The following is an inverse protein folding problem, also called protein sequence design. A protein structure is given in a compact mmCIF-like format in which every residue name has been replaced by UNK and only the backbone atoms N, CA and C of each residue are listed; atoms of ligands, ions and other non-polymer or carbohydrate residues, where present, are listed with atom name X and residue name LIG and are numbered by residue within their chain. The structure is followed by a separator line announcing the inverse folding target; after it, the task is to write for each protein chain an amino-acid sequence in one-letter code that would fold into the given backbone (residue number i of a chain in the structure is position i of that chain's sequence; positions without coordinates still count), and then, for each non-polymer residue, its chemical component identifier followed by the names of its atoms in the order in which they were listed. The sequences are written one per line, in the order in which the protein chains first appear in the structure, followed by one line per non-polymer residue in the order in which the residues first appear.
data_IF_014878003170
#
_entry.id   IF_014878003170
#
_cell.length_a   1.000
_cell.length_b   1.000
_cell.length_c   1.000
_cell.angle_alpha   90.00
_cell.angle_beta   90.00
_cell.angle_gamma   90.00
#
_symmetry.space_group_name_H-M   'P 1'
#
loop_
_entity.id
_entity.type
_entity.pdbx_description
1 polymer ?
#
# COMPACT_ATOMS: atom_id res chain seq x y z
N UNK A 1 3.57 56.32 11.65
CA UNK A 1 5.01 55.94 11.03
C UNK A 1 5.34 54.95 11.42
N UNK A 2 5.69 53.65 10.79
CA UNK A 2 6.95 52.92 10.91
C UNK A 2 5.75 51.59 11.70
N UNK A 3 5.51 50.51 11.31
CA UNK A 3 5.75 49.12 11.10
C UNK A 3 6.13 48.52 10.89
N UNK A 4 7.08 47.96 11.70
CA UNK A 4 7.83 46.95 11.15
C UNK A 4 7.75 45.68 10.28
N UNK A 5 7.71 44.94 9.25
CA UNK A 5 7.84 44.08 8.43
C UNK A 5 8.61 42.63 8.79
N UNK A 6 7.51 41.54 8.78
CA UNK A 6 8.66 40.37 9.61
C UNK A 6 8.40 39.63 8.53
N UNK A 7 9.70 39.34 7.24
CA UNK A 7 9.60 38.10 6.34
C UNK A 7 10.09 36.93 6.81
N UNK A 8 9.36 35.95 6.27
CA UNK A 8 9.36 34.69 7.05
C UNK A 8 10.72 34.06 6.14
N UNK A 9 11.42 33.13 7.27
CA UNK A 9 12.51 32.07 7.02
C UNK A 9 12.14 30.96 6.04
N UNK A 10 13.28 31.16 5.45
CA UNK A 10 13.35 29.72 4.33
C UNK A 10 14.02 28.39 5.30
N UNK A 11 13.38 27.54 5.51
CA UNK A 11 13.93 26.18 5.36
C UNK A 11 14.65 25.62 4.04
N UNK A 12 16.18 25.75 4.39
CA UNK A 12 17.13 24.67 3.42
C UNK A 12 17.02 23.42 3.43
N UNK A 13 16.58 22.51 2.97
CA UNK A 13 16.84 20.92 3.40
C UNK A 13 18.26 20.43 2.55
N UNK A 14 18.85 20.46 3.05
CA UNK A 14 20.22 19.77 2.50
C UNK A 14 19.95 18.58 2.10
N UNK A 15 20.49 18.19 0.68
CA UNK A 15 20.59 17.29 0.07
C UNK A 15 22.50 16.30 0.35
N UNK A 16 22.36 15.30 1.06
CA UNK A 16 23.85 14.71 0.99
C UNK A 16 23.72 14.12 -0.25
N UNK A 17 24.59 14.14 -1.24
CA UNK A 17 24.60 13.32 -2.44
C UNK A 17 26.51 12.18 -1.46
N UNK A 18 25.90 11.27 -1.73
CA UNK A 18 26.76 10.18 -1.22
C UNK A 18 27.53 9.50 -2.88
N UNK A 19 28.66 9.67 -3.38
CA UNK A 19 28.94 9.40 -4.14
C UNK A 19 30.03 8.58 -3.84
N UNK A 20 29.61 7.19 -3.87
CA UNK A 20 30.99 5.99 -3.81
C UNK A 20 31.82 5.86 -5.29
N UNK A 21 33.06 5.97 -4.77
CA UNK A 21 34.42 6.05 -5.66
C UNK A 21 34.49 3.83 -5.66
N UNK A 22 34.57 4.30 -6.99
CA UNK A 22 34.47 2.80 -7.65
C UNK A 22 36.20 2.68 -7.72
N UNK A 23 36.65 1.93 -7.00
CA UNK A 23 38.49 1.51 -7.14
C UNK A 23 38.17 1.07 -8.72
N UNK A 24 39.30 0.91 -9.30
CA UNK A 24 39.97 0.37 -10.69
C UNK A 24 40.58 -1.22 -10.19
N UNK A 25 40.46 -2.18 -10.54
CA UNK A 25 41.06 -3.59 -10.30
C UNK A 25 42.33 -3.34 -11.97
N UNK A 26 43.36 -3.96 -11.81
CA UNK A 26 43.73 -4.09 -13.35
C UNK A 26 43.98 -5.06 -13.99
N UNK A 27 43.85 -5.47 -15.19
CA UNK A 27 44.22 -6.75 -15.86
C UNK A 27 45.39 -7.36 -15.80
N UNK A 28 45.55 -8.42 -16.18
CA UNK A 28 46.78 -9.46 -16.21
C UNK A 28 46.71 -10.96 -15.83
N UNK A 29 46.52 -12.04 -16.58
CA UNK A 29 46.68 -12.92 -16.32
C UNK A 29 46.25 -14.28 -17.52
N UNK A 30 47.41 -14.69 -18.05
CA UNK A 30 47.77 -15.57 -19.00
C UNK A 30 47.04 -16.94 -19.15
N UNK A 31 46.65 -17.11 -20.08
CA UNK A 31 46.09 -18.66 -20.58
C UNK A 31 46.56 -20.03 -19.90
N UNK A 32 45.94 -20.42 -19.66
CA UNK A 32 46.72 -22.01 -19.80
C UNK A 32 45.56 -23.65 -20.55
N UNK A 33 45.83 -24.40 -21.22
CA UNK A 33 45.22 -24.81 -22.00
C UNK A 33 44.98 -26.16 -21.42
N UNK A 34 43.42 -26.80 -22.17
CA UNK A 34 42.99 -27.94 -22.22
C UNK A 34 42.39 -28.67 -20.97
N UNK A 35 41.18 -29.54 -21.29
CA UNK A 35 41.03 -30.70 -21.17
C UNK A 35 39.29 -31.14 -20.67
N UNK A 36 38.77 -31.94 -21.17
CA UNK A 36 37.58 -32.59 -20.74
C UNK A 36 36.40 -31.85 -21.39
N UNK A 37 35.61 -32.57 -22.31
CA UNK A 37 34.31 -32.10 -22.81
C UNK A 37 33.79 -33.40 -22.29
N UNK A 38 32.98 -32.88 -20.82
CA UNK A 38 31.80 -33.39 -20.38
C UNK A 38 30.94 -33.16 -20.75
N UNK A 39 30.26 -33.70 -21.99
CA UNK A 39 28.50 -33.59 -22.09
C UNK A 39 27.46 -33.70 -20.86
N UNK A 40 27.78 -32.29 -19.66
CA UNK A 40 26.48 -32.09 -19.10
C UNK A 40 25.58 -31.51 -19.37
N UNK A 41 24.65 -32.61 -19.62
CA UNK A 41 23.20 -32.18 -19.86
C UNK A 41 22.60 -30.99 -18.89
N UNK A 42 22.71 -29.85 -19.49
CA UNK A 42 22.13 -28.85 -18.87
C UNK A 42 20.89 -29.03 -18.71
N UNK A 43 20.62 -29.73 -17.49
CA UNK A 43 19.35 -29.66 -16.76
C UNK A 43 18.56 -28.31 -17.05
N UNK A 44 17.13 -27.92 -17.26
CA UNK A 44 16.60 -26.89 -17.99
C UNK A 44 16.32 -26.20 -16.61
N UNK A 45 16.31 -24.49 -16.35
CA UNK A 45 16.36 -24.01 -15.21
C UNK A 45 15.15 -24.18 -15.35
N UNK A 46 14.62 -24.34 -13.97
CA UNK A 46 12.68 -23.96 -13.99
C UNK A 46 12.65 -22.69 -14.44
N UNK A 47 11.27 -22.80 -14.80
CA UNK A 47 10.19 -21.85 -15.47
C UNK A 47 10.35 -20.55 -13.54
N UNK A 48 10.97 -19.47 -14.42
CA UNK A 48 11.10 -18.00 -13.65
C UNK A 48 9.64 -18.54 -13.11
N UNK A 49 9.26 -18.58 -11.85
CA UNK A 49 8.32 -18.03 -10.81
C UNK A 49 7.63 -16.92 -11.40
N UNK A 50 6.54 -16.64 -12.17
CA UNK A 50 6.07 -15.64 -12.07
C UNK A 50 5.84 -14.44 -11.07
N UNK A 51 6.88 -13.31 -11.37
CA UNK A 51 7.14 -12.03 -10.65
C UNK A 51 5.70 -11.54 -9.99
N UNK A 52 5.25 -11.52 -9.10
CA UNK A 52 4.07 -11.02 -8.55
C UNK A 52 3.75 -9.67 -9.41
N UNK A 53 3.31 -9.05 -10.07
CA UNK A 53 3.47 -8.10 -10.54
C UNK A 53 2.67 -7.12 -9.52
N UNK A 54 2.91 -6.31 -9.13
CA UNK A 54 2.22 -5.12 -8.14
C UNK A 54 1.22 -4.64 -8.88
N UNK A 55 0.32 -4.54 -7.59
CA UNK A 55 -1.40 -3.76 -8.29
C UNK A 55 -1.19 -2.49 -8.31
N UNK A 56 -1.93 -2.09 -9.17
CA UNK A 56 -2.01 -0.76 -9.85
C UNK A 56 -3.29 -0.39 -9.51
N UNK A 57 -2.84 1.15 -9.28
CA UNK A 57 -3.17 1.98 -7.86
C UNK A 57 -3.69 3.41 -9.15
N UNK A 58 -5.30 3.61 -9.06
CA UNK A 58 -6.07 4.80 -9.65
C UNK A 58 -6.95 5.53 -9.11
N UNK A 59 -6.50 6.53 -8.93
CA UNK A 59 -7.77 7.70 -8.18
C UNK A 59 -9.10 8.05 -9.42
N UNK A 60 -10.01 8.44 -9.07
CA UNK A 60 -11.02 8.66 -10.12
C UNK A 60 -11.59 9.77 -8.89
N UNK A 61 -12.50 10.56 -10.38
CA UNK A 61 -12.87 12.01 -9.17
C UNK A 61 -13.80 12.66 -10.35
N UNK A 62 -15.17 13.07 -9.74
CA UNK A 62 -16.00 13.50 -10.63
C UNK A 62 -16.46 14.97 -9.52
N UNK A 63 -16.64 15.90 -10.40
CA UNK A 63 -17.66 17.25 -9.56
C UNK A 63 -19.11 17.15 -9.65
N UNK A 64 -19.30 17.37 -8.11
CA UNK A 64 -20.69 17.17 -8.16
C UNK A 64 -21.46 18.60 -8.08
N UNK A 65 -22.19 18.41 -8.79
CA UNK A 65 -23.39 20.11 -9.52
C UNK A 65 -24.04 20.38 -7.91
N UNK A 66 -24.67 21.51 -7.69
CA UNK A 66 -24.27 22.71 -8.78
C UNK A 66 -22.98 23.20 -8.11
N UNK A 67 -22.64 23.67 -9.43
CA UNK A 67 -21.29 24.71 -9.44
C UNK A 67 -21.48 26.07 -8.66
N UNK A 68 -20.66 25.90 -7.82
CA UNK A 68 -20.60 27.80 -7.04
C UNK A 68 -19.58 28.47 -7.07
N UNK A 69 -19.53 29.27 -7.83
CA UNK A 69 -18.04 30.17 -7.80
C UNK A 69 -17.41 30.18 -6.75
N UNK A 70 -16.48 29.65 -6.44
CA UNK A 70 -15.08 29.43 -5.80
C UNK A 70 -15.05 27.71 -4.81
N UNK A 71 -16.48 27.46 -5.21
CA UNK A 71 -16.63 26.10 -4.49
C UNK A 71 -17.40 24.89 -5.45
N UNK A 72 -16.61 23.78 -5.21
CA UNK A 72 -16.14 22.64 -6.26
C UNK A 72 -16.67 21.76 -5.61
N UNK A 73 -17.83 21.10 -4.87
CA UNK A 73 -17.88 19.14 -4.13
C UNK A 73 -17.13 18.66 -5.43
N UNK A 74 -16.27 17.83 -4.90
CA UNK A 74 -15.82 16.44 -5.66
C UNK A 74 -16.38 14.86 -4.77
N UNK A 75 -16.37 13.93 -5.42
CA UNK A 75 -16.97 12.52 -5.62
C UNK A 75 -15.42 12.00 -6.10
N UNK A 76 -15.05 11.34 -4.99
CA UNK A 76 -13.67 10.29 -5.00
C UNK A 76 -14.06 8.63 -4.77
N UNK A 77 -13.33 8.17 -5.52
CA UNK A 77 -12.94 6.60 -5.26
C UNK A 77 -11.38 6.14 -5.86
N UNK A 78 -11.35 5.64 -5.04
CA UNK A 78 -10.00 4.85 -5.81
C UNK A 78 -10.26 3.22 -6.34
N UNK A 79 -9.60 2.97 -7.05
CA UNK A 79 -9.42 1.72 -7.66
C UNK A 79 -7.93 1.16 -7.68
N UNK A 80 -7.85 -0.39 -7.09
CA UNK A 80 -6.86 -1.47 -7.16
C UNK A 80 -7.03 -2.51 -8.12
N UNK A 81 -6.40 -2.42 -9.38
CA UNK A 81 -6.44 -3.18 -10.49
C UNK A 81 -7.37 -2.62 -11.43
N UNK A 82 -8.98 -3.77 -11.61
CA UNK A 82 -10.15 -3.07 -11.65
C UNK A 82 -11.30 -3.34 -10.83
N UNK A 83 -10.67 -3.06 -9.68
CA UNK A 83 -11.77 -3.01 -8.35
C UNK A 83 -11.86 -1.49 -7.94
N UNK A 84 -12.57 -1.11 -7.48
CA UNK A 84 -13.15 0.19 -7.14
C UNK A 84 -13.46 0.15 -5.85
N UNK A 85 -13.03 1.29 -5.09
CA UNK A 85 -13.42 1.16 -3.54
C UNK A 85 -14.01 2.69 -3.63
N UNK A 86 -15.19 2.80 -2.62
CA UNK A 86 -15.66 4.10 -2.00
C UNK A 86 -16.47 4.33 -1.20
N UNK A 87 -16.79 4.98 -0.69
CA UNK A 87 -17.55 5.23 0.53
C UNK A 87 -18.76 5.71 1.09
N UNK A 88 -20.18 5.17 1.09
CA UNK A 88 -21.23 5.63 1.18
C UNK A 88 -21.63 5.39 2.32
N UNK A 89 -23.20 5.65 2.33
CA UNK A 89 -24.28 5.02 3.69
C UNK A 89 -24.06 4.06 3.93
N UNK A 90 -23.82 3.21 3.17
CA UNK A 90 -23.80 1.45 2.94
C UNK A 90 -22.38 0.95 4.06
N UNK A 91 -21.26 2.24 3.73
CA UNK A 91 -20.46 1.75 4.48
C UNK A 91 -18.89 1.24 3.21
N UNK A 92 -18.28 0.43 3.37
CA UNK A 92 -17.11 0.67 2.13
C UNK A 92 -17.81 -0.28 1.10
N UNK A 93 -17.91 0.46 0.21
CA UNK A 93 -18.51 -0.26 -1.26
C UNK A 93 -17.57 -0.80 -2.50
N UNK A 94 -17.64 -1.86 -2.85
CA UNK A 94 -17.09 -2.32 -4.00
C UNK A 94 -17.39 -2.64 -5.28
N UNK A 95 -17.23 -1.99 -5.88
CA UNK A 95 -17.18 -2.13 -7.40
C UNK A 95 -16.61 -2.33 -8.79
N UNK A 96 -17.05 -2.04 -10.03
CA UNK A 96 -16.03 -2.25 -10.72
C UNK A 96 -16.16 -1.29 -11.51
N UNK A 97 -14.80 -1.02 -13.03
CA UNK A 97 -14.66 -0.08 -13.58
C UNK A 97 -15.10 1.34 -13.25
N UNK A 98 -14.76 1.86 -12.03
CA UNK A 98 -15.64 3.38 -11.75
C UNK A 98 -16.90 3.34 -12.07
N UNK A 99 -17.97 2.61 -11.64
CA UNK A 99 -19.31 2.35 -11.40
C UNK A 99 -19.67 3.41 -10.42
N UNK A 100 -19.57 3.77 -9.82
CA UNK A 100 -19.54 4.75 -8.53
C UNK A 100 -19.89 6.31 -8.99
N UNK A 101 -19.33 6.47 -10.05
CA UNK A 101 -19.28 7.74 -10.88
C UNK A 101 -20.44 7.57 -11.99
N UNK A 102 -21.01 6.78 -12.19
CA UNK A 102 -21.97 6.77 -13.44
C UNK A 102 -23.42 7.45 -13.25
N UNK A 103 -23.49 7.46 -12.33
CA UNK A 103 -24.74 8.19 -11.76
C UNK A 103 -24.70 9.73 -11.35
N UNK A 104 -23.09 9.93 -11.23
CA UNK A 104 -22.94 11.57 -11.02
C UNK A 104 -22.18 12.16 -12.06
N UNK A 105 -23.23 13.01 -13.28
CA UNK A 105 -22.70 14.15 -14.02
C UNK A 105 -22.00 13.48 -15.47
N UNK A 106 -22.72 12.37 -15.72
CA UNK A 106 -21.62 11.71 -16.45
C UNK A 106 -20.11 10.94 -16.21
N UNK A 107 -19.92 11.33 -15.06
CA UNK A 107 -18.38 10.75 -14.37
C UNK A 107 -18.25 9.16 -14.74
N UNK A 108 -16.41 9.14 -14.53
CA UNK A 108 -15.37 9.52 -13.81
C UNK A 108 -14.85 10.74 -14.73
N UNK A 109 -15.04 12.25 -14.28
CA UNK A 109 -13.94 13.83 -15.22
C UNK A 109 -12.50 13.32 -15.48
N UNK A 110 -12.16 12.53 -14.22
CA UNK A 110 -10.57 12.21 -14.56
C UNK A 110 -10.44 10.55 -13.56
N UNK A 111 -9.65 10.32 -14.28
CA UNK A 111 -9.10 8.91 -14.03
C UNK A 111 -7.40 9.17 -13.67
N UNK A 112 -6.88 8.99 -12.27
CA UNK A 112 -5.38 9.55 -12.39
C UNK A 112 -4.31 8.49 -11.97
N UNK A 113 -3.53 7.53 -12.57
CA UNK A 113 -2.81 6.52 -12.48
C UNK A 113 -1.58 7.64 -11.04
N UNK A 114 -1.76 6.52 -9.88
CA UNK A 114 -0.88 6.85 -8.87
C UNK A 114 -0.01 6.26 -8.36
N UNK A 115 0.13 4.86 -8.89
CA UNK A 115 1.38 4.54 -9.11
C UNK A 115 0.76 2.43 -9.25
N UNK A 116 1.95 1.58 -8.65
CA UNK A 116 2.02 0.68 -8.15
C UNK A 116 2.09 0.55 -6.63
N UNK A 117 1.57 -1.21 -6.00
CA UNK A 117 1.88 -1.48 -4.74
C UNK A 117 2.02 -3.00 -4.12
N UNK A 118 2.68 -3.35 -3.93
CA UNK A 118 2.30 -4.69 -3.45
C UNK A 118 1.05 -4.54 -2.53
N UNK A 119 0.11 -4.07 -1.73
CA UNK A 119 -1.06 -4.14 -1.04
C UNK A 119 -2.06 -4.35 -2.04
N UNK A 120 -3.05 -5.71 -1.87
CA UNK A 120 -4.33 -5.92 -2.43
C UNK A 120 -5.69 -4.70 -2.07
N UNK A 121 -6.31 -4.68 -2.70
CA UNK A 121 -7.35 -3.77 -2.13
C UNK A 121 -8.48 -3.90 -1.18
N UNK A 122 -7.83 -5.44 -0.82
CA UNK A 122 -8.90 -6.51 -0.02
C UNK A 122 -8.68 -5.87 0.97
N UNK A 123 -6.89 -5.95 0.86
CA UNK A 123 -5.97 -5.62 2.31
C UNK A 123 -6.49 -4.45 2.72
N UNK A 124 -6.56 -3.48 1.67
CA UNK A 124 -6.92 -2.07 2.19
C UNK A 124 -8.07 -1.60 2.72
N UNK A 125 -9.68 -2.46 2.20
CA UNK A 125 -11.02 -2.44 2.90
C UNK A 125 -10.99 -3.43 4.07
N UNK A 126 -10.25 -4.10 4.10
CA UNK A 126 -10.50 -5.13 5.50
C UNK A 126 -9.60 -3.90 6.05
N UNK A 127 -9.00 -3.27 6.24
CA UNK A 127 -8.13 -2.41 7.17
C UNK A 127 -8.98 -0.96 7.44
N UNK A 128 -9.35 -0.50 6.41
CA UNK A 128 -10.54 0.38 6.73
C UNK A 128 -11.46 0.52 6.87
N UNK A 129 -12.28 -0.97 6.49
CA UNK A 129 -13.59 -1.22 6.88
C UNK A 129 -14.34 -0.98 8.23
N UNK A 130 -13.67 -1.16 9.74
CA UNK A 130 -13.55 -0.80 11.07
C UNK A 130 -13.98 0.41 11.11
N UNK A 131 -13.09 1.31 10.25
CA UNK A 131 -12.88 2.85 10.62
C UNK A 131 -14.75 3.43 9.49
N UNK A 132 -14.76 2.94 8.73
CA UNK A 132 -15.85 3.57 7.67
C UNK A 132 -17.19 2.64 7.57
N UNK A 133 -17.39 2.26 8.49
CA UNK A 133 -18.93 1.29 8.61
C UNK A 133 -19.97 1.80 7.76
N UNK A 134 -21.25 1.34 7.87
CA UNK A 134 -22.36 1.61 7.54
C UNK A 134 -23.13 2.14 8.54
N UNK A 135 -23.59 3.59 7.75
CA UNK A 135 -24.18 4.63 8.47
C UNK A 135 -23.58 5.66 9.51
N UNK A 136 -22.13 5.71 9.28
CA UNK A 136 -21.34 6.55 9.54
C UNK A 136 -20.92 7.62 8.52
N UNK A 137 -21.82 7.65 7.39
CA UNK A 137 -21.47 8.30 6.30
C UNK A 137 -22.01 9.68 6.92
N UNK A 138 -21.58 11.16 6.44
CA UNK A 138 -21.42 12.27 6.90
C UNK A 138 -20.82 13.20 5.37
N UNK A 139 -21.67 13.77 5.11
CA UNK A 139 -21.03 14.93 3.88
C UNK A 139 -19.73 15.37 4.47
N UNK A 140 -20.11 16.28 5.25
CA UNK A 140 -18.96 17.29 5.74
C UNK A 140 -17.39 16.64 6.38
N UNK A 141 -17.60 15.73 7.36
CA UNK A 141 -16.65 15.34 7.85
C UNK A 141 -16.19 13.69 7.68
N UNK A 142 -17.22 12.47 7.05
CA UNK A 142 -16.83 11.35 6.87
C UNK A 142 -17.16 11.20 5.59
N UNK A 143 -16.48 11.17 4.66
CA UNK A 143 -17.50 10.69 3.10
C UNK A 143 -16.45 10.33 2.86
N UNK A 144 -16.76 10.38 1.35
CA UNK A 144 -15.94 9.55 0.15
C UNK A 144 -14.20 9.99 0.03
N UNK A 145 -14.19 11.24 -0.31
CA UNK A 145 -12.65 12.23 0.38
C UNK A 145 -11.65 11.26 0.81
N UNK A 146 -12.65 11.47 2.71
CA UNK A 146 -11.98 11.00 3.73
C UNK A 146 -11.15 9.74 3.59
N UNK A 147 -12.73 9.05 2.83
CA UNK A 147 -11.91 7.51 2.61
C UNK A 147 -11.18 7.61 1.82
N UNK A 148 -10.79 7.90 0.83
CA UNK A 148 -9.72 8.01 -0.21
C UNK A 148 -8.63 8.30 -0.33
N UNK A 149 -8.63 9.74 0.74
CA UNK A 149 -7.32 9.98 1.63
C UNK A 149 -6.33 8.65 2.35
N UNK A 150 -7.95 8.48 3.08
CA UNK A 150 -6.70 6.78 3.90
C UNK A 150 -6.26 5.93 3.20
N UNK A 151 -7.28 5.69 2.10
CA UNK A 151 -7.10 4.35 1.25
C UNK A 151 -5.30 4.72 0.70
N UNK A 152 -5.45 5.67 0.03
CA UNK A 152 -4.06 6.27 -0.55
C UNK A 152 -3.07 5.90 0.24
N UNK A 153 -3.50 6.77 1.73
CA UNK A 153 -2.14 6.80 2.44
C UNK A 153 -1.70 5.29 2.83
N UNK A 154 -2.82 4.47 2.91
CA UNK A 154 -2.47 3.39 3.27
C UNK A 154 -1.99 2.15 2.09
N UNK A 155 -2.02 2.63 1.08
CA UNK A 155 -1.54 2.07 0.03
C UNK A 155 -0.38 2.88 -0.86
N UNK A 156 0.01 3.77 -0.77
CA UNK A 156 1.02 4.44 -1.47
C UNK A 156 1.68 5.42 -0.44
N UNK A 157 1.52 5.65 0.96
CA UNK A 157 2.32 6.70 1.60
C UNK A 157 2.00 7.59 0.77
N UNK A 158 0.44 8.14 0.34
CA UNK A 158 0.50 9.63 -0.26
C UNK A 158 -0.87 9.73 0.31
N UNK A 159 -1.22 11.72 0.21
CA UNK A 159 -2.25 11.75 0.82
C UNK A 159 -3.12 12.47 -0.82
N UNK A 160 -4.41 12.59 -0.03
CA UNK A 160 -5.32 13.16 -1.38
C UNK A 160 -5.04 14.59 -0.84
N UNK A 161 -5.08 15.32 -2.91
CA UNK A 161 -4.87 16.55 -2.84
C UNK A 161 -5.95 17.54 -1.98
N UNK A 162 -5.45 18.52 -1.69
CA UNK A 162 -5.88 19.57 -0.89
C UNK A 162 -7.90 20.11 -0.92
N UNK A 163 -7.15 20.42 -2.24
CA UNK A 163 -8.43 21.01 -3.35
C UNK A 163 -9.50 20.03 -3.45
N UNK A 164 -9.75 18.76 -2.91
CA UNK A 164 -10.38 17.71 -3.01
C UNK A 164 -10.96 17.85 -1.54
N UNK A 165 -10.69 18.35 -0.46
CA UNK A 165 -11.42 18.03 1.06
C UNK A 165 -11.58 19.70 1.49
N UNK A 166 -11.04 20.29 1.08
CA UNK A 166 -10.99 22.18 1.37
C UNK A 166 -12.47 22.53 1.52
N UNK A 167 -13.22 21.92 0.52
CA UNK A 167 -14.40 22.91 0.64
C UNK A 167 -15.41 22.01 2.09
N UNK A 168 -14.80 20.67 2.02
CA UNK A 168 -15.42 20.06 3.46
C UNK A 168 -15.16 20.84 4.97
N UNK A 169 -13.43 21.17 4.86
CA UNK A 169 -12.79 22.01 6.02
C UNK A 169 -13.77 23.46 6.22
N UNK A 170 -13.24 24.25 5.00
CA UNK A 170 -14.84 25.56 5.43
C UNK A 170 -16.25 25.63 5.19
N UNK A 171 -16.99 24.61 4.80
CA UNK A 171 -17.94 24.23 4.94
C UNK A 171 -18.48 23.78 6.21
N UNK A 172 -17.61 23.04 7.00
CA UNK A 172 -17.43 22.38 8.32
C UNK A 172 -17.57 23.79 9.54
N UNK A 173 -16.57 24.44 9.07
CA UNK A 173 -16.31 25.35 9.69
C UNK A 173 -17.31 26.52 9.22
N UNK A 174 -17.79 27.16 8.40
CA UNK A 174 -19.12 27.74 8.06
C UNK A 174 -20.52 27.07 8.60
N UNK A 175 -20.75 25.62 8.66
CA UNK A 175 -21.88 25.43 8.81
C UNK A 175 -22.27 25.52 10.65
N UNK A 176 -21.00 25.50 11.19
CA UNK A 176 -21.06 26.00 12.70
C UNK A 176 -21.85 27.52 12.78
N UNK A 177 -21.62 28.50 11.81
CA UNK A 177 -21.71 29.95 11.93
C UNK A 177 -22.61 30.16 10.94
N UNK A 178 -23.35 29.60 9.86
CA UNK A 178 -23.95 30.21 9.05
C UNK A 178 -24.69 28.90 8.44
N UNK A 179 -24.74 27.77 8.90
CA UNK A 179 -25.55 26.96 7.76
C UNK A 179 -25.43 26.77 6.46
N UNK A 180 -24.70 27.22 6.08
CA UNK A 180 -24.16 27.42 4.74
C UNK A 180 -24.75 26.20 3.68
N UNK A 181 -23.87 25.07 4.65
CA UNK A 181 -24.19 23.70 3.89
C UNK A 181 -25.43 23.26 3.77
N UNK A 182 -26.85 23.76 4.58
CA UNK A 182 -28.02 23.64 4.46
C UNK A 182 -28.43 24.31 3.14
N UNK A 183 -27.66 25.54 2.84
CA UNK A 183 -28.24 26.53 1.59
C UNK A 183 -27.57 25.39 0.00
N UNK A 184 -26.58 25.26 0.39
CA UNK A 184 -26.06 24.27 -0.73
C UNK A 184 -26.21 23.31 -1.16
N UNK A 185 -26.61 22.65 0.11
CA UNK A 185 -27.45 20.90 0.03
C UNK A 185 -28.62 21.24 -0.40
N UNK A 186 -29.63 22.23 -0.49
CA UNK A 186 -30.82 22.60 -0.82
C UNK A 186 -31.74 22.41 0.40
N UNK A 187 -31.23 22.53 1.67
CA UNK A 187 -31.80 22.31 3.19
C UNK A 187 -31.75 20.65 3.43
N UNK A 188 -30.91 19.81 2.77
CA UNK A 188 -31.56 18.25 3.08
C UNK A 188 -30.17 18.05 3.98
N UNK A 189 -28.93 18.64 3.85
CA UNK A 189 -27.90 18.27 4.93
C UNK A 189 -28.21 17.77 6.42
N UNK A 190 -28.05 16.87 6.87
CA UNK A 190 -28.47 16.31 8.08
C UNK A 190 -27.19 15.65 8.78
N UNK A 191 -26.59 16.76 9.61
CA UNK A 191 -25.08 15.71 10.23
C UNK A 191 -25.73 14.44 10.69
N UNK A 192 -24.56 13.70 10.95
CA UNK A 192 -24.58 12.47 10.86
C UNK A 192 -23.96 12.32 12.51
N UNK A 193 -24.40 11.69 13.45
CA UNK A 193 -23.72 12.12 14.79
C UNK A 193 -22.93 11.25 14.79
N UNK A 194 -23.07 9.78 14.40
CA UNK A 194 -22.05 8.85 14.54
C UNK A 194 -20.92 9.15 13.77
N UNK A 195 -20.61 10.18 13.20
CA UNK A 195 -19.27 11.03 12.32
C UNK A 195 -18.55 11.62 13.40
N UNK A 196 -19.42 12.17 14.28
CA UNK A 196 -18.35 13.05 15.60
C UNK A 196 -17.21 13.06 15.78
N UNK A 197 -17.01 11.35 16.48
CA UNK A 197 -15.57 11.10 16.60
C UNK A 197 -14.75 10.62 15.42
N UNK A 198 -14.90 10.66 14.35
CA UNK A 198 -13.78 10.43 13.47
C UNK A 198 -13.07 11.93 13.00
N UNK A 199 -11.54 11.25 13.33
CA UNK A 199 -10.89 12.21 13.21
C UNK A 199 -9.66 11.52 12.28
N UNK A 200 -9.46 12.48 10.84
CA UNK A 200 -9.02 11.68 9.67
C UNK A 200 -7.53 11.63 10.29
N UNK A 201 -6.76 12.81 10.89
CA UNK A 201 -5.47 12.77 11.09
C UNK A 201 -5.07 11.84 11.91
N UNK A 202 -5.41 11.56 13.06
CA UNK A 202 -5.96 10.08 14.03
C UNK A 202 -5.95 8.81 13.34
N UNK A 203 -6.57 9.23 12.44
CA UNK A 203 -6.85 7.52 11.93
C UNK A 203 -5.10 7.23 10.98
N UNK A 204 -5.04 7.95 10.10
CA UNK A 204 -3.69 8.32 9.29
C UNK A 204 -2.55 8.05 10.28
N UNK A 205 -2.31 8.93 11.72
CA UNK A 205 -1.83 8.69 12.37
C UNK A 205 -1.65 7.07 12.97
N UNK A 206 -2.83 6.59 13.08
CA UNK A 206 -2.81 4.71 13.66
C UNK A 206 -2.66 4.65 12.18
N UNK A 207 -3.06 4.28 10.98
CA UNK A 207 -2.49 3.99 9.73
C UNK A 207 -0.93 3.98 10.23
N UNK A 208 -0.03 4.63 10.04
CA UNK A 208 1.46 4.96 10.04
C UNK A 208 1.88 3.93 11.11
N UNK A 209 1.53 3.79 12.13
CA UNK A 209 1.69 3.22 13.39
C UNK A 209 1.55 1.55 13.30
N UNK A 210 0.48 1.60 12.20
CA UNK A 210 0.33 -0.27 12.05
C UNK A 210 1.29 -1.02 11.64
N UNK A 211 1.72 -2.00 12.60
CA UNK A 211 3.59 -2.65 12.42
C UNK A 211 3.13 -2.96 10.68
N UNK A 212 4.03 -2.83 9.95
CA UNK A 212 4.55 -3.89 8.75
C UNK A 212 3.91 -5.00 8.76
N UNK A 213 3.50 -5.45 10.29
CA UNK A 213 2.69 -7.20 10.12
C UNK A 213 1.39 -7.14 8.78
N UNK A 214 1.44 -6.68 7.92
CA UNK A 214 0.60 -6.49 7.13
C UNK A 214 0.98 -7.43 5.50
N UNK A 215 2.39 -8.06 5.78
CA UNK A 215 2.62 -9.04 4.68
C UNK A 215 2.79 -10.14 5.97
N UNK A 216 3.00 -9.85 6.97
CA UNK A 216 3.54 -10.74 8.24
C UNK A 216 2.42 -11.63 8.74
N UNK A 217 1.15 -11.65 8.42
CA UNK A 217 0.24 -12.45 8.54
C UNK A 217 -0.04 -14.14 8.05
N UNK A 218 0.17 -13.37 6.61
CA UNK A 218 0.46 -14.79 5.54
C UNK A 218 1.63 -15.65 5.95
N UNK A 219 2.74 -15.45 6.00
CA UNK A 219 3.61 -16.34 6.42
C UNK A 219 3.74 -16.87 8.03
N UNK A 220 3.31 -16.06 8.66
CA UNK A 220 3.44 -16.51 9.82
C UNK A 220 1.85 -18.34 10.31
N UNK A 221 1.32 -17.78 9.07
CA UNK A 221 0.17 -18.95 8.84
C UNK A 221 0.91 -20.19 8.01
N UNK A 222 1.84 -20.20 7.65
CA UNK A 222 2.52 -21.10 6.43
C UNK A 222 3.59 -22.49 6.95
N UNK A 223 4.44 -21.78 7.46
CA UNK A 223 5.12 -22.42 8.17
C UNK A 223 4.97 -22.69 10.10
N UNK A 224 5.56 -24.05 10.45
CA UNK A 224 5.36 -24.32 11.86
C UNK A 224 6.66 -25.08 12.48
N UNK A 225 6.85 -25.03 13.41
CA UNK A 225 7.77 -25.84 13.69
C UNK A 225 8.04 -26.96 13.58
N UNK A 226 8.66 -28.13 13.42
CA UNK A 226 9.23 -29.35 12.72
C UNK A 226 8.78 -29.89 10.97
N UNK A 227 7.77 -28.54 10.28
CA UNK A 227 7.55 -28.49 8.95
C UNK A 227 9.05 -28.40 8.16
N UNK A 228 8.70 -29.80 7.30
CA UNK A 228 9.70 -29.58 6.24
C UNK A 228 9.74 -28.79 5.00
N UNK A 229 10.63 -28.10 4.46
CA UNK A 229 10.87 -27.09 3.72
C UNK A 229 12.33 -26.89 2.98
N UNK A 230 12.33 -26.43 2.01
CA UNK A 230 13.49 -26.16 0.63
C UNK A 230 13.75 -24.79 1.10
N UNK A 231 15.16 -24.34 1.48
CA UNK A 231 15.94 -22.92 1.80
C UNK A 231 16.74 -23.03 0.30
N UNK A 232 16.99 -22.19 -0.26
CA UNK A 232 17.70 -21.39 -1.47
C UNK A 232 19.11 -21.30 -0.46
N UNK A 233 19.84 -21.87 -0.98
CA UNK A 233 21.54 -22.18 -0.41
C UNK A 233 22.05 -21.76 -1.29
N UNK A 234 23.16 -20.45 -1.30
CA UNK A 234 24.01 -19.70 -1.56
C UNK A 234 25.27 -21.18 -2.01
N UNK A 235 25.72 -21.36 -0.98
CA UNK A 235 26.81 -22.78 -0.98
C UNK A 235 26.95 -23.88 -1.66
N UNK A 236 25.61 -24.11 -1.84
CA UNK A 236 25.07 -25.49 -2.37
C UNK A 236 24.18 -25.54 -4.29
N UNK A 237 24.59 -24.07 -4.18
CA UNK A 237 24.00 -23.15 -5.86
C UNK A 237 22.53 -24.06 -6.40
N UNK A 238 21.83 -23.43 -5.54
CA UNK A 238 20.08 -24.38 -5.29
C UNK A 238 19.13 -24.50 -3.94
N UNK A 239 18.17 -25.27 -4.07
CA UNK A 239 17.39 -25.55 -3.07
C UNK A 239 17.61 -26.53 -2.44
N UNK A 240 18.17 -26.64 -1.11
CA UNK A 240 18.27 -27.69 -0.13
C UNK A 240 17.28 -27.90 1.04
N UNK A 241 17.01 -28.78 1.00
CA UNK A 241 15.98 -29.72 2.34
C UNK A 241 16.50 -29.17 3.72
N UNK A 242 15.19 -28.83 4.67
CA UNK A 242 15.99 -28.07 6.10
C UNK A 242 14.40 -28.45 6.71
N UNK A 243 14.59 -28.19 7.91
CA UNK A 243 13.58 -28.57 9.17
C UNK A 243 13.08 -27.14 9.80
N UNK A 244 12.00 -26.60 9.66
CA UNK A 244 11.64 -25.48 10.45
C UNK A 244 12.21 -25.64 11.76
N UNK A 245 12.93 -25.01 12.54
CA UNK A 245 12.87 -25.21 14.17
C UNK A 245 12.02 -24.24 14.75
N UNK A 246 12.12 -22.73 14.45
CA UNK A 246 11.06 -22.14 15.56
C UNK A 246 10.83 -20.69 14.52
N UNK A 247 9.73 -20.11 14.47
CA UNK A 247 8.82 -19.12 14.08
C UNK A 247 8.76 -18.07 14.76
N UNK A 248 9.28 -16.95 14.83
CA UNK A 248 9.55 -15.98 16.04
C UNK A 248 7.88 -15.16 15.87
N UNK A 249 7.89 -14.26 16.57
CA UNK A 249 7.03 -13.69 16.89
C UNK A 249 7.10 -12.30 15.67
N UNK A 250 8.06 -12.24 15.39
CA UNK A 250 8.68 -10.72 14.70
C UNK A 250 8.66 -11.21 12.85
N UNK A 251 8.32 -12.87 12.57
CA UNK A 251 8.64 -13.13 11.00
C UNK A 251 9.61 -14.26 10.99
N UNK A 252 10.69 -14.09 11.61
CA UNK A 252 11.55 -14.47 11.44
C UNK A 252 11.21 -15.87 11.84
N UNK A 253 11.82 -16.99 10.24
CA UNK A 253 11.74 -18.46 10.36
C UNK A 253 13.04 -18.85 10.42
N UNK A 254 13.43 -19.74 11.51
CA UNK A 254 14.88 -19.94 11.53
C UNK A 254 14.55 -21.80 11.30
N UNK A 255 15.62 -21.80 10.36
CA UNK A 255 15.68 -23.64 9.47
C UNK A 255 16.79 -24.23 9.71
N UNK A 256 17.01 -25.36 9.70
CA UNK A 256 18.44 -26.71 10.29
C UNK A 256 17.89 -27.31 8.65
N UNK A 257 19.26 -27.09 7.82
CA UNK A 257 19.23 -27.69 6.49
C UNK A 257 19.58 -29.47 6.62
N UNK A 258 19.49 -30.35 6.26
CA UNK A 258 19.07 -31.47 6.06
C UNK A 258 20.60 -31.92 6.50
N UNK A 259 21.49 -32.71 7.52
CA UNK A 259 22.58 -32.88 7.84
C UNK A 259 22.62 -32.63 9.22
N UNK A 260 22.04 -31.67 9.38
CA UNK A 260 21.83 -31.14 10.88
C UNK A 260 23.13 -29.86 11.40
N UNK A 261 24.24 -30.06 10.42
CA UNK A 261 25.46 -29.33 11.06
C UNK A 261 25.59 -27.54 10.29
N UNK A 262 24.27 -26.93 9.72
CA UNK A 262 23.74 -25.75 9.50
C UNK A 262 22.57 -24.99 9.66
N UNK A 263 22.74 -23.85 9.83
CA UNK A 263 21.34 -23.43 10.40
C UNK A 263 21.60 -22.01 9.50
N UNK A 264 19.99 -21.92 9.30
CA UNK A 264 19.92 -20.28 8.91
C UNK A 264 18.41 -19.77 9.76
N UNK A 265 18.96 -18.02 9.94
CA UNK A 265 18.09 -17.50 10.36
C UNK A 265 17.50 -16.47 9.06
N UNK A 266 16.17 -17.01 8.36
CA UNK A 266 15.41 -16.30 7.51
C UNK A 266 14.82 -15.26 8.01
N UNK A 267 14.98 -13.82 7.66
CA UNK A 267 14.03 -12.42 8.62
C UNK A 267 12.92 -12.31 7.02
N UNK A 268 11.86 -12.36 8.16
CA UNK A 268 10.02 -12.33 7.09
C UNK A 268 10.50 -11.91 5.78
N UNK A 269 11.12 -10.81 5.21
CA UNK A 269 10.99 -10.35 4.15
C UNK A 269 11.93 -11.32 2.93
N UNK A 270 12.52 -12.18 3.24
CA UNK A 270 13.51 -13.04 2.67
C UNK A 270 12.46 -14.53 2.42
N UNK A 271 11.57 -14.82 3.24
CA UNK A 271 11.47 -16.27 3.65
C UNK A 271 10.14 -16.21 1.79
N UNK A 272 9.77 -15.48 1.10
CA UNK A 272 9.08 -15.57 -0.22
C UNK A 272 10.28 -15.96 -0.65
N UNK A 273 11.17 -15.54 -1.32
CA UNK A 273 12.41 -15.37 -1.97
C UNK A 273 13.06 -16.68 -1.82
N UNK A 274 13.65 -17.10 -0.55
CA UNK A 274 14.70 -18.14 -0.06
C UNK A 274 14.18 -19.03 0.91
N UNK A 275 12.52 -19.84 1.27
CA UNK A 275 11.95 -20.38 1.32
C UNK A 275 10.71 -21.15 1.00
N UNK A 276 10.81 -22.37 0.83
CA UNK A 276 9.43 -22.52 0.25
C UNK A 276 9.04 -24.34 0.55
N UNK A 277 7.98 -24.33 0.93
CA UNK A 277 7.51 -26.15 1.35
C UNK A 277 8.08 -27.47 0.32
N UNK A 278 8.63 -27.95 1.37
CA UNK A 278 8.93 -29.14 0.79
C UNK A 278 8.11 -29.83 -0.43
N UNK A 279 8.34 -30.24 -1.61
CA UNK A 279 7.42 -30.99 -2.28
C UNK A 279 8.10 -32.39 -2.46
N UNK A 280 7.16 -33.70 -2.23
CA UNK A 280 7.58 -34.73 -2.26
C UNK A 280 7.20 -35.34 -2.96
N UNK A 281 6.56 -34.56 -3.99
CA UNK A 281 6.33 -35.07 -5.64
C UNK A 281 7.00 -35.23 -6.43
N UNK A 282 8.68 -34.68 -6.50
CA UNK A 282 9.45 -34.38 -7.36
C UNK A 282 10.50 -35.68 -7.43
N UNK A 283 10.27 -36.08 -6.28
CA UNK A 283 11.86 -37.61 -6.53
C UNK A 283 11.31 -38.21 -6.82
#
# INVERSE_FOLDING_TARGET
MRAAGHSPIALRVGFLSNHCLFSHCPEGGTAVEAMGNTDCHAIPSPPASPSRKGHKVQLAVTALNPYVPTMQAYHTSLAVDTVEFSFSQRGVVTTRNFQSHTHLSGGPHQIIELGTTSLSGAQMARALRPHFKEQTYDLLRKNCNSFTDCAMFYLLGRRLDAKYYELEQIANSADRLMGIVRVLSLGDYKPNPRANAFDLEELIGKLMRLPEDKENVAVRGCYKPGQHVEVLSKMHSGWVGATVLTVTKAGTITVLYEGGEHRKDIPQREVENVLRPFNAAQN
#
